data_IF_387837968089
#
_entry.id   IF_387837968089
#
_cell.length_a   1.000
_cell.length_b   1.000
_cell.length_c   1.000
_cell.angle_alpha   90.00
_cell.angle_beta   90.00
_cell.angle_gamma   90.00
#
_symmetry.space_group_name_H-M   'P 1'
#
loop_
_entity.id
_entity.type
_entity.pdbx_description
1 polymer ?
#
# COMPACT_ATOMS: atom_id res chain seq x y z
N UNK A 1 35.54 35.61 -32.18
CA UNK A 1 35.77 34.20 -32.87
C UNK A 1 34.72 33.35 -31.78
N UNK A 2 33.49 32.90 -32.06
CA UNK A 2 33.01 32.05 -31.67
C UNK A 2 33.12 30.56 -31.19
N UNK A 3 33.91 30.16 -30.74
CA UNK A 3 34.12 28.42 -30.49
C UNK A 3 32.81 27.97 -30.19
N UNK A 4 31.65 27.29 -30.76
CA UNK A 4 30.78 26.54 -30.17
C UNK A 4 31.47 25.64 -29.68
N UNK A 5 31.28 25.32 -28.42
CA UNK A 5 31.19 23.95 -27.66
C UNK A 5 30.51 22.72 -28.34
N UNK A 6 30.60 21.71 -29.07
CA UNK A 6 29.47 20.72 -29.22
C UNK A 6 29.21 20.10 -27.62
N UNK A 7 28.23 19.82 -27.39
CA UNK A 7 27.72 19.22 -26.07
C UNK A 7 27.62 17.73 -26.69
N UNK A 8 28.61 16.69 -26.06
CA UNK A 8 28.41 15.50 -26.57
C UNK A 8 26.79 14.51 -26.51
N UNK A 9 26.32 13.76 -26.96
CA UNK A 9 25.49 13.07 -27.86
C UNK A 9 25.34 12.04 -26.63
N UNK A 10 24.61 11.73 -25.79
CA UNK A 10 24.10 11.31 -24.68
C UNK A 10 23.46 9.94 -25.76
N UNK A 11 24.48 8.48 -26.07
CA UNK A 11 23.99 8.09 -26.82
C UNK A 11 23.19 7.04 -25.90
N UNK A 12 21.98 6.74 -26.40
CA UNK A 12 20.48 5.83 -25.49
C UNK A 12 21.18 4.56 -25.81
N UNK A 13 21.66 3.50 -24.74
CA UNK A 13 21.58 2.08 -25.13
C UNK A 13 20.67 1.66 -26.05
N UNK A 14 20.32 0.85 -26.99
CA UNK A 14 20.05 0.14 -27.92
C UNK A 14 18.09 -0.61 -26.73
N UNK A 15 17.40 -0.27 -27.34
CA UNK A 15 16.03 -0.64 -27.06
C UNK A 15 16.38 -2.12 -26.99
N UNK A 16 16.43 -3.01 -25.82
CA UNK A 16 16.31 -4.27 -25.72
C UNK A 16 14.85 -4.37 -26.51
N UNK A 17 15.03 -5.25 -27.30
CA UNK A 17 13.78 -5.83 -28.15
C UNK A 17 13.08 -6.90 -27.41
N UNK A 18 11.98 -7.28 -26.96
CA UNK A 18 11.47 -7.85 -26.40
C UNK A 18 11.00 -9.14 -26.88
N UNK A 19 11.78 -10.17 -27.35
CA UNK A 19 11.64 -11.29 -27.30
C UNK A 19 10.68 -12.02 -26.48
N UNK A 20 9.34 -12.55 -27.13
CA UNK A 20 8.36 -12.99 -26.83
C UNK A 20 8.78 -14.10 -26.28
N UNK A 21 8.76 -14.89 -25.00
CA UNK A 21 8.89 -15.77 -24.22
C UNK A 21 7.78 -17.07 -25.13
N UNK A 22 8.86 -18.19 -25.43
CA UNK A 22 8.54 -19.41 -26.62
C UNK A 22 7.10 -19.59 -26.03
N UNK A 23 6.35 -20.17 -27.01
CA UNK A 23 5.19 -20.79 -26.73
C UNK A 23 5.61 -21.99 -26.00
N UNK A 24 5.74 -22.84 -25.09
CA UNK A 24 5.91 -23.64 -24.55
C UNK A 24 5.96 -24.25 -22.97
N UNK A 25 4.47 -23.87 -22.48
CA UNK A 25 3.81 -24.78 -21.31
C UNK A 25 2.53 -24.19 -21.68
N UNK A 26 2.04 -25.14 -22.51
CA UNK A 26 0.51 -25.04 -23.01
C UNK A 26 0.71 -26.97 -22.20
N UNK A 27 0.80 -26.76 -21.01
CA UNK A 27 0.13 -28.30 -20.82
C UNK A 27 -0.95 -28.59 -20.31
N UNK A 28 -2.31 -29.22 -20.75
CA UNK A 28 -3.77 -29.30 -20.37
C UNK A 28 -3.56 -29.75 -18.84
N UNK A 29 -3.84 -29.29 -17.80
CA UNK A 29 -3.86 -29.94 -16.84
C UNK A 29 -5.20 -29.32 -16.23
N UNK A 30 -6.35 -30.08 -17.20
CA UNK A 30 -8.02 -30.09 -16.89
C UNK A 30 -7.80 -31.45 -16.00
N UNK A 31 -7.87 -31.82 -14.73
CA UNK A 31 -8.32 -32.45 -13.89
C UNK A 31 -9.37 -31.78 -13.04
N UNK A 32 -10.17 -32.91 -13.22
CA UNK A 32 -11.51 -32.44 -12.77
C UNK A 32 -12.36 -30.75 -12.84
N UNK A 33 -13.09 -30.99 -14.11
CA UNK A 33 -14.29 -30.08 -14.44
C UNK A 33 -15.32 -30.40 -13.08
N UNK A 34 -14.95 -31.74 -12.52
CA UNK A 34 -16.63 -31.81 -11.34
C UNK A 34 -16.88 -31.23 -10.17
N UNK A 35 -15.66 -30.76 -9.72
CA UNK A 35 -15.31 -30.08 -8.68
C UNK A 35 -15.62 -28.67 -8.40
N UNK A 36 -16.05 -28.14 -9.54
CA UNK A 36 -16.30 -26.75 -9.87
C UNK A 36 -17.47 -25.77 -9.51
N UNK A 37 -18.62 -26.74 -9.23
CA UNK A 37 -20.07 -26.33 -8.65
C UNK A 37 -20.60 -26.93 -7.28
N UNK A 38 -19.31 -27.69 -6.31
CA UNK A 38 -19.98 -28.57 -4.88
C UNK A 38 -19.47 -26.86 -4.36
N UNK A 39 -20.36 -26.89 -3.31
CA UNK A 39 -20.24 -25.87 -1.79
C UNK A 39 -18.60 -26.37 -1.18
N UNK A 40 -18.02 -25.32 -0.55
CA UNK A 40 -16.55 -25.73 -0.07
C UNK A 40 -16.90 -25.30 1.52
N UNK A 41 -16.64 -26.35 2.17
CA UNK A 41 -16.89 -26.45 3.93
C UNK A 41 -15.40 -25.56 4.29
N UNK A 42 -15.81 -24.36 4.91
CA UNK A 42 -14.87 -23.90 5.58
C UNK A 42 -14.47 -23.91 6.60
N UNK A 43 -15.53 -24.77 7.46
CA UNK A 43 -14.75 -25.11 9.00
C UNK A 43 -16.40 -25.16 10.02
N UNK A 44 -16.34 -25.39 11.02
CA UNK A 44 -17.10 -25.42 12.02
C UNK A 44 -17.41 -23.78 11.95
N UNK A 45 -19.05 -23.81 12.11
CA UNK A 45 -19.35 -22.28 12.57
C UNK A 45 -19.89 -21.42 11.37
N UNK A 46 -19.00 -21.89 9.96
CA UNK A 46 -18.84 -21.03 8.83
C UNK A 46 -20.25 -22.03 8.08
N UNK A 47 -20.88 -20.56 7.45
CA UNK A 47 -21.84 -21.31 6.10
C UNK A 47 -21.14 -21.52 5.12
N UNK A 48 -21.48 -23.19 4.49
CA UNK A 48 -20.76 -23.28 2.80
C UNK A 48 -20.31 -22.17 1.99
N UNK A 49 -19.42 -22.44 1.55
CA UNK A 49 -19.29 -21.15 -0.08
C UNK A 49 -20.07 -21.56 -0.79
N UNK A 50 -21.00 -21.29 -1.44
CA UNK A 50 -21.83 -21.70 -2.92
C UNK A 50 -21.27 -22.22 -4.17
N UNK A 51 -21.10 -23.42 -5.07
CA UNK A 51 -20.31 -24.13 -5.79
C UNK A 51 -20.01 -22.81 -6.67
N UNK A 52 -21.06 -22.15 -7.20
CA UNK A 52 -20.85 -20.79 -8.13
C UNK A 52 -19.89 -19.92 -7.95
N UNK A 53 -20.10 -19.55 -6.37
CA UNK A 53 -18.62 -18.95 -6.21
C UNK A 53 -17.08 -19.34 -6.29
N UNK A 54 -17.21 -20.93 -5.55
CA UNK A 54 -16.06 -21.68 -6.09
C UNK A 54 -15.04 -22.05 -7.15
N UNK A 55 -16.54 -22.06 -7.91
CA UNK A 55 -16.27 -21.85 -9.63
C UNK A 55 -15.92 -20.69 -9.83
N UNK A 56 -15.84 -19.64 -9.43
CA UNK A 56 -15.41 -18.22 -10.00
C UNK A 56 -14.49 -18.38 -9.44
N UNK A 57 -13.98 -17.91 -8.26
CA UNK A 57 -12.77 -17.82 -7.26
C UNK A 57 -11.86 -18.94 -8.20
N UNK A 58 -11.84 -20.22 -8.49
CA UNK A 58 -10.80 -21.01 -8.89
C UNK A 58 -10.46 -21.09 -10.08
N UNK A 59 -11.57 -20.40 -11.02
CA UNK A 59 -10.82 -19.99 -13.10
C UNK A 59 -10.23 -18.59 -12.71
N UNK A 60 -9.93 -17.96 -11.65
CA UNK A 60 -9.34 -16.58 -11.64
C UNK A 60 -10.04 -15.39 -11.84
N UNK A 61 -11.62 -15.69 -11.75
CA UNK A 61 -12.79 -14.79 -12.42
C UNK A 61 -12.94 -13.95 -10.95
N UNK A 62 -13.43 -12.62 -11.23
CA UNK A 62 -13.57 -11.54 -10.42
C UNK A 62 -14.77 -11.66 -9.28
N UNK A 63 -14.72 -11.88 -8.39
CA UNK A 63 -15.38 -12.05 -6.94
C UNK A 63 -15.55 -11.31 -6.24
N UNK A 64 -16.42 -10.37 -6.01
CA UNK A 64 -16.81 -9.96 -4.87
C UNK A 64 -16.69 -10.15 -3.06
N UNK A 65 -15.75 -9.81 -2.71
CA UNK A 65 -15.50 -10.78 -1.43
C UNK A 65 -16.59 -10.35 -0.36
N UNK A 66 -17.63 -9.36 -0.61
CA UNK A 66 -18.65 -8.68 -0.07
C UNK A 66 -19.42 -10.30 0.53
N UNK A 67 -19.90 -11.12 -0.80
CA UNK A 67 -20.42 -12.34 -1.01
C UNK A 67 -20.02 -13.82 -0.02
N UNK A 68 -18.89 -13.19 0.60
CA UNK A 68 -18.27 -14.39 1.23
C UNK A 68 -18.08 -14.29 2.68
N UNK A 69 -18.69 -13.12 3.04
CA UNK A 69 -19.51 -12.91 4.35
C UNK A 69 -20.57 -13.77 5.23
N UNK A 70 -20.17 -14.19 6.07
CA UNK A 70 -21.06 -15.60 6.72
C UNK A 70 -22.66 -15.15 6.64
N UNK A 71 -22.87 -13.74 6.80
CA UNK A 71 -24.37 -12.93 6.90
C UNK A 71 -25.30 -13.05 5.64
N UNK A 72 -24.09 -12.92 4.20
CA UNK A 72 -24.47 -12.90 3.07
C UNK A 72 -24.35 -14.56 2.33
N UNK A 73 -23.91 -15.51 2.83
CA UNK A 73 -23.96 -17.06 2.26
C UNK A 73 -25.05 -17.53 2.74
N UNK A 74 -25.04 -17.18 4.31
CA UNK A 74 -26.43 -17.34 4.93
C UNK A 74 -27.96 -17.36 4.16
N UNK A 75 -27.67 -15.88 3.32
CA UNK A 75 -29.31 -15.40 2.76
C UNK A 75 -29.55 -16.73 1.40
N UNK A 76 -28.82 -17.37 1.13
CA UNK A 76 -29.07 -17.48 -0.47
C UNK A 76 -29.99 -19.06 -0.27
N UNK A 77 -30.51 -19.24 0.47
CA UNK A 77 -32.19 -20.29 0.18
C UNK A 77 -33.04 -19.11 -0.18
N UNK A 78 -33.97 -19.53 -1.25
CA UNK A 78 -35.08 -18.74 -1.40
C UNK A 78 -35.75 -20.10 -0.60
N UNK A 79 -36.04 -19.65 0.22
CA UNK A 79 -37.18 -20.00 1.40
C UNK A 79 -38.58 -19.88 0.12
N UNK A 80 -38.98 -20.99 -0.26
CA UNK A 80 -40.10 -20.74 -0.94
C UNK A 80 -41.38 -20.88 0.09
N UNK A 81 -41.75 -19.32 0.17
CA UNK A 81 -43.19 -19.27 0.99
C UNK A 81 -44.47 -19.63 0.42
N UNK A 82 -44.90 -21.00 0.90
CA UNK A 82 -46.51 -21.26 0.18
C UNK A 82 -47.64 -20.78 1.19
N UNK A 83 -48.10 -20.33 -0.06
CA UNK A 83 -49.83 -20.35 0.09
C UNK A 83 -50.76 -19.84 0.93
N UNK A 84 -51.51 -19.24 0.90
CA UNK A 84 -53.06 -18.60 1.20
C UNK A 84 -53.83 -19.45 -0.10
N UNK A 85 -54.78 -20.25 0.48
CA UNK A 85 -55.76 -20.82 -0.01
C UNK A 85 -55.78 -21.95 -2.19
N UNK A 86 -54.30 -22.54 -1.96
CA UNK A 86 -54.79 -23.32 -2.83
C UNK A 86 -54.08 -22.40 -4.42
N UNK A 87 -53.41 -21.74 -4.40
CA UNK A 87 -52.51 -21.21 -5.51
C UNK A 87 -51.18 -20.32 -4.70
N UNK A 88 -50.26 -21.25 -5.82
CA UNK A 88 -49.25 -20.76 -5.78
C UNK A 88 -48.88 -19.03 -6.39
N UNK A 89 -48.52 -18.77 -4.95
CA UNK A 89 -47.80 -16.97 -5.84
C UNK A 89 -46.15 -17.29 -5.63
N UNK A 90 -45.82 -17.01 -6.20
CA UNK A 90 -44.23 -16.62 -6.84
C UNK A 90 -43.92 -14.95 -6.45
N UNK A 91 -44.34 -14.75 -5.34
CA UNK A 91 -43.62 -13.54 -4.98
C UNK A 91 -42.23 -14.05 -5.13
N UNK A 92 -41.93 -13.01 -6.02
CA UNK A 92 -40.10 -12.73 -6.44
C UNK A 92 -39.39 -12.60 -4.68
N UNK A 93 -38.64 -13.14 -3.95
CA UNK A 93 -37.85 -12.91 -2.47
C UNK A 93 -37.40 -11.58 -2.93
N UNK A 94 -37.94 -10.37 -2.20
CA UNK A 94 -37.38 -9.02 -2.11
C UNK A 94 -35.93 -9.11 -2.02
N UNK A 95 -34.78 -8.33 -2.91
CA UNK A 95 -33.64 -8.61 -3.20
C UNK A 95 -33.04 -8.13 -1.82
N UNK A 96 -32.82 -8.94 -0.97
CA UNK A 96 -32.07 -8.74 0.66
C UNK A 96 -30.62 -7.94 0.17
N UNK A 97 -30.32 -6.59 0.89
CA UNK A 97 -29.50 -5.87 0.71
C UNK A 97 -28.06 -6.84 1.40
N UNK A 98 -27.49 -7.11 0.29
CA UNK A 98 -26.09 -7.76 1.20
C UNK A 98 -25.34 -6.80 1.60
N UNK A 99 -24.89 -7.19 2.74
CA UNK A 99 -24.03 -6.34 3.52
C UNK A 99 -22.93 -6.50 2.79
N UNK A 100 -21.96 -4.95 2.73
CA UNK A 100 -20.95 -4.59 2.41
C UNK A 100 -19.57 -4.73 3.57
N UNK A 101 -18.47 -5.19 2.59
CA UNK A 101 -17.12 -4.68 3.17
C UNK A 101 -17.29 -3.46 3.19
N UNK A 102 -16.52 -2.87 5.00
CA UNK A 102 -17.11 -1.41 5.68
C UNK A 102 -15.16 -1.74 6.18
N UNK A 103 -15.27 -2.48 6.64
CA UNK A 103 -13.88 -2.95 7.88
C UNK A 103 -12.76 -3.50 7.25
N UNK A 104 -12.11 -3.17 8.40
CA UNK A 104 -10.83 -4.67 8.03
C UNK A 104 -11.00 -5.97 8.62
N UNK A 105 -12.14 -5.90 9.67
CA UNK A 105 -12.24 -7.61 9.92
C UNK A 105 -12.91 -8.16 9.34
N UNK A 106 -14.31 -7.30 8.72
CA UNK A 106 -14.80 -8.07 7.59
C UNK A 106 -14.32 -8.39 6.44
N UNK A 107 -13.67 -7.57 5.84
CA UNK A 107 -12.80 -7.86 4.96
C UNK A 107 -11.63 -9.40 5.15
N UNK A 108 -10.77 -9.11 6.37
CA UNK A 108 -10.11 -10.28 6.76
C UNK A 108 -10.48 -11.16 6.72
N UNK A 109 -11.65 -11.26 7.10
CA UNK A 109 -12.62 -12.82 7.83
C UNK A 109 -13.16 -13.46 5.42
N UNK A 110 -13.11 -12.19 4.88
CA UNK A 110 -14.07 -12.71 3.82
C UNK A 110 -12.74 -12.94 2.82
N UNK A 111 -11.70 -12.12 2.92
CA UNK A 111 -10.51 -12.87 2.33
C UNK A 111 -10.02 -13.96 2.59
N UNK A 112 -9.80 -14.56 3.88
CA UNK A 112 -9.70 -15.55 4.27
C UNK A 112 -9.97 -16.61 3.70
N UNK A 113 -11.81 -16.62 3.35
CA UNK A 113 -12.25 -17.65 3.07
C UNK A 113 -12.12 -17.59 1.74
N UNK A 114 -12.05 -17.09 0.82
CA UNK A 114 -11.13 -16.65 -0.29
C UNK A 114 -10.16 -17.16 -0.57
N UNK A 115 -9.29 -16.95 0.33
CA UNK A 115 -7.53 -17.48 0.23
C UNK A 115 -8.14 -19.32 0.49
N UNK A 116 -9.44 -19.94 1.71
CA UNK A 116 -8.76 -21.11 1.72
C UNK A 116 -9.43 -21.76 0.37
N UNK A 117 -10.54 -21.21 -0.11
CA UNK A 117 -10.81 -21.50 -1.45
C UNK A 117 -10.15 -21.97 -2.33
N UNK A 118 -9.21 -20.73 -2.54
CA UNK A 118 -8.02 -21.38 -3.90
C UNK A 118 -6.80 -21.92 -3.13
N UNK A 119 -6.39 -22.70 -2.18
CA UNK A 119 -5.67 -22.87 -1.63
C UNK A 119 -5.45 -24.53 -1.83
N UNK A 120 -7.24 -24.60 -1.21
CA UNK A 120 -7.66 -25.96 -1.61
C UNK A 120 -6.75 -26.54 -2.92
N UNK A 121 -7.28 -25.85 -3.99
CA UNK A 121 -7.06 -26.53 -5.44
C UNK A 121 -4.93 -26.10 -5.76
N UNK A 122 -5.38 -24.86 -5.17
CA UNK A 122 -3.55 -24.16 -5.53
C UNK A 122 -3.27 -24.05 -4.02
N UNK A 123 -2.30 -25.00 -3.89
CA UNK A 123 -1.81 -25.06 -2.19
C UNK A 123 -0.24 -24.21 -1.98
N UNK A 124 0.53 -24.10 -3.21
CA UNK A 124 1.20 -23.01 -3.33
C UNK A 124 1.06 -21.67 -3.29
N UNK A 125 0.08 -21.68 -3.72
CA UNK A 125 -0.47 -19.75 -3.73
C UNK A 125 -0.97 -19.30 -2.08
N UNK A 126 0.04 -20.31 -1.02
CA UNK A 126 -0.48 -19.54 0.18
C UNK A 126 0.12 -18.37 0.87
N UNK A 127 1.51 -18.36 0.09
CA UNK A 127 2.72 -17.35 0.72
C UNK A 127 2.14 -16.32 0.20
N UNK A 128 1.82 -16.07 -1.71
CA UNK A 128 1.92 -15.22 -2.18
C UNK A 128 0.33 -14.17 -1.33
N UNK A 129 -0.61 -15.08 -1.38
CA UNK A 129 -2.08 -14.37 -0.69
C UNK A 129 -1.99 -13.85 0.83
N UNK A 130 -1.20 -14.84 1.26
CA UNK A 130 -0.36 -13.96 3.06
C UNK A 130 -0.11 -12.90 3.05
N UNK A 131 1.40 -12.53 1.39
CA UNK A 131 1.93 -11.42 1.66
C UNK A 131 1.17 -10.27 1.42
N UNK A 132 -0.25 -10.47 0.63
CA UNK A 132 -0.93 -9.73 0.28
C UNK A 132 -2.08 -9.36 1.19
N UNK A 133 -2.18 -10.01 1.88
CA UNK A 133 -3.58 -9.69 3.04
C UNK A 133 -2.63 -8.82 4.01
N UNK A 134 -1.37 -9.17 4.52
CA UNK A 134 -0.05 -8.59 5.07
C UNK A 134 0.02 -6.95 4.50
N UNK A 135 0.16 -6.94 3.68
CA UNK A 135 0.19 -5.75 2.49
C UNK A 135 -1.26 -4.60 2.56
N UNK A 136 -2.28 -5.54 2.30
CA UNK A 136 -3.83 -4.60 2.83
C UNK A 136 -3.80 -4.01 4.10
N UNK A 137 -3.60 -4.87 5.13
CA UNK A 137 -3.15 -4.70 6.71
C UNK A 137 -2.50 -3.17 7.15
N UNK A 138 -1.03 -3.63 6.21
CA UNK A 138 -0.20 -2.19 6.18
C UNK A 138 -0.48 -1.00 5.08
N UNK A 139 -1.33 -1.03 4.27
CA UNK A 139 -2.67 0.17 3.87
C UNK A 139 -3.10 0.66 5.05
N UNK A 140 -4.06 -0.31 5.79
CA UNK A 140 -5.11 -0.02 6.70
C UNK A 140 -4.63 1.16 7.76
N UNK A 141 -3.35 0.75 8.32
CA UNK A 141 -2.97 0.97 9.31
C UNK A 141 -1.94 2.07 9.11
N UNK A 142 -1.91 2.75 7.91
CA UNK A 142 -0.48 3.73 7.62
C UNK A 142 -1.53 4.96 7.37
N UNK A 143 -3.03 4.74 6.31
CA UNK A 143 -3.68 5.61 5.97
C UNK A 143 -5.44 5.61 6.89
N UNK A 144 -5.48 6.74 6.85
CA UNK A 144 -6.84 6.88 6.70
C UNK A 144 -7.77 6.70 6.22
N UNK A 145 -8.82 6.21 6.13
CA UNK A 145 -9.88 6.48 5.31
C UNK A 145 -10.21 4.99 4.31
N UNK A 146 -10.91 4.84 3.06
CA UNK A 146 -10.95 3.30 2.42
C UNK A 146 -10.14 3.33 1.27
N UNK A 147 -8.49 3.50 1.32
CA UNK A 147 -7.54 3.86 0.66
C UNK A 147 -7.01 2.06 0.02
N UNK A 148 -7.07 1.23 1.37
CA UNK A 148 -6.86 0.32 1.15
C UNK A 148 -8.05 -1.28 0.38
N UNK A 149 -9.16 -0.61 1.11
CA UNK A 149 -10.29 -1.14 0.26
C UNK A 149 -10.19 -0.65 -1.25
N UNK A 150 -10.17 0.64 -1.52
CA UNK A 150 -9.94 0.79 -2.92
C UNK A 150 -8.86 0.35 -3.91
N UNK A 151 -7.92 0.46 -3.13
CA UNK A 151 -6.71 -0.83 -3.42
C UNK A 151 -6.63 -2.13 -3.84
N UNK A 152 -7.69 -2.58 -3.16
CA UNK A 152 -7.74 -4.08 -2.75
C UNK A 152 -8.75 -4.42 -3.87
N UNK A 153 -9.99 -3.77 -4.46
CA UNK A 153 -10.88 -3.61 -5.28
C UNK A 153 -10.34 -3.90 -6.49
N UNK A 154 -9.29 -2.85 -6.49
CA UNK A 154 -8.72 -2.58 -7.96
C UNK A 154 -7.41 -3.62 -8.33
N UNK A 155 -6.75 -3.87 -7.74
CA UNK A 155 -6.05 -4.97 -7.54
C UNK A 155 -6.49 -6.38 -7.69
N UNK A 156 -7.61 -6.96 -7.36
CA UNK A 156 -8.20 -7.79 -7.47
C UNK A 156 -8.82 -8.04 -8.59
N UNK A 157 -9.59 -6.85 -9.63
CA UNK A 157 -9.98 -6.98 -10.59
C UNK A 157 -9.30 -6.43 -11.72
N UNK A 158 -7.65 -5.96 -11.43
CA UNK A 158 -6.81 -6.02 -12.41
C UNK A 158 -6.26 -7.58 -12.74
N UNK A 159 -6.03 -8.43 -11.54
CA UNK A 159 -5.71 -9.91 -11.30
C UNK A 159 -6.58 -10.77 -12.36
N UNK A 160 -7.44 -10.59 -12.17
CA UNK A 160 -8.70 -11.09 -12.40
C UNK A 160 -8.92 -11.20 -14.60
N UNK A 161 -8.61 -9.70 -14.76
CA UNK A 161 -8.42 -8.82 -15.92
C UNK A 161 -7.39 -9.73 -16.45
N UNK A 162 -5.98 -9.59 -15.87
CA UNK A 162 -4.29 -10.15 -16.92
C UNK A 162 -4.25 -11.55 -16.32
N UNK A 163 -5.14 -12.24 -15.44
CA UNK A 163 -4.46 -13.44 -15.22
C UNK A 163 -3.26 -13.69 -14.17
N UNK A 164 -3.41 -12.47 -13.25
CA UNK A 164 -2.16 -12.33 -12.47
C UNK A 164 -2.11 -13.82 -11.16
N UNK A 165 -0.99 -14.05 -11.23
CA UNK A 165 -0.97 -14.91 -10.36
C UNK A 165 0.06 -14.56 -8.90
N UNK A 166 1.19 -13.98 -9.17
CA UNK A 166 1.71 -13.48 -7.94
C UNK A 166 0.96 -12.28 -7.50
N UNK A 167 0.49 -12.61 -6.22
CA UNK A 167 -0.30 -11.05 -5.51
C UNK A 167 1.38 -10.99 -4.38
N UNK A 168 2.03 -11.46 -4.81
CA UNK A 168 3.26 -10.80 -3.23
C UNK A 168 3.28 -9.61 -3.55
N UNK A 169 4.17 -9.03 -4.65
CA UNK A 169 4.19 -7.67 -4.65
C UNK A 169 3.24 -6.66 -5.08
N UNK A 170 3.02 -5.78 -4.46
CA UNK A 170 2.28 -4.32 -4.28
C UNK A 170 2.75 -3.61 -5.87
N UNK A 171 1.35 -3.31 -6.73
CA UNK A 171 1.21 -2.60 -7.77
C UNK A 171 1.57 -1.12 -7.56
N UNK A 172 2.14 -0.76 -7.82
CA UNK A 172 2.65 0.54 -7.17
C UNK A 172 1.29 1.77 -8.09
N UNK A 173 1.14 1.01 -9.43
CA UNK A 173 0.89 2.54 -10.53
C UNK A 173 -1.20 2.35 -9.48
N UNK A 174 -1.32 1.32 -9.27
CA UNK A 174 -2.83 1.12 -8.49
C UNK A 174 -2.72 1.48 -7.34
N UNK A 175 -1.98 1.91 -6.39
CA UNK A 175 -1.22 1.89 -5.16
C UNK A 175 -1.34 3.32 -5.34
N UNK A 176 -0.54 4.19 -6.11
CA UNK A 176 -0.81 5.63 -6.52
C UNK A 176 -2.09 6.08 -6.36
N UNK A 177 -2.27 5.74 -7.87
CA UNK A 177 -3.47 5.96 -7.96
C UNK A 177 -4.96 6.26 -6.79
N UNK A 178 -4.97 5.57 -6.08
CA UNK A 178 -5.87 4.85 -5.43
C UNK A 178 -5.44 5.55 -3.75
N UNK A 179 -4.35 5.70 -3.81
CA UNK A 179 -3.51 6.83 -2.23
C UNK A 179 -3.27 8.20 -2.60
N UNK A 180 -3.65 8.65 -4.20
CA UNK A 180 -3.52 10.28 -4.22
C UNK A 180 -4.30 10.92 -3.64
N UNK A 181 -4.02 11.78 -3.01
CA UNK A 181 -4.46 12.35 -1.72
C UNK A 181 -5.04 12.26 -0.80
N UNK A 182 -4.24 10.78 -0.12
CA UNK A 182 -4.88 10.05 1.46
C UNK A 182 -4.70 10.75 2.64
N UNK A 183 -5.24 10.93 3.28
CA UNK A 183 -4.68 11.44 4.51
C UNK A 183 -4.03 9.95 5.25
N UNK A 184 -2.45 10.35 5.96
CA UNK A 184 -1.97 9.15 6.60
C UNK A 184 -2.84 9.45 7.97
N UNK A 185 -2.45 8.21 8.77
CA UNK A 185 -3.50 8.19 9.89
C UNK A 185 -2.90 9.66 10.83
N UNK A 186 -2.99 10.59 11.05
CA UNK A 186 -2.58 11.67 12.38
C UNK A 186 -2.26 10.58 13.81
N UNK A 187 -0.65 10.57 13.84
CA UNK A 187 -0.67 10.07 15.32
C UNK A 187 -0.33 10.96 16.41
N UNK A 188 -2.01 11.82 16.64
CA UNK A 188 -1.99 12.42 17.64
C UNK A 188 -1.59 11.82 19.11
N UNK A 189 -0.34 12.02 19.56
CA UNK A 189 0.70 12.23 20.80
C UNK A 189 -0.23 12.45 21.95
N UNK A 190 -1.35 11.81 22.58
CA UNK A 190 -1.91 11.82 23.81
C UNK A 190 -1.73 10.12 24.22
N UNK A 191 -1.30 10.49 25.47
CA UNK A 191 -1.08 9.44 26.63
C UNK A 191 -1.53 7.76 25.71
N UNK A 192 -0.21 6.92 25.70
CA UNK A 192 0.19 5.76 25.48
C UNK A 192 1.45 5.25 26.09
N UNK A 193 2.14 4.89 26.62
CA UNK A 193 3.51 4.65 26.86
C UNK A 193 4.29 3.38 26.22
N UNK A 194 4.12 3.75 24.87
CA UNK A 194 4.61 2.90 23.94
C UNK A 194 6.36 3.41 24.16
N UNK A 195 6.91 2.57 24.38
CA UNK A 195 8.57 2.65 24.61
C UNK A 195 9.18 3.08 22.74
N UNK A 196 10.03 3.96 22.56
CA UNK A 196 10.27 4.44 21.00
C UNK A 196 11.23 3.36 20.92
N UNK A 197 10.93 2.82 19.76
CA UNK A 197 11.92 1.65 18.66
C UNK A 197 13.31 2.18 19.04
N UNK A 198 14.35 1.29 19.52
CA UNK A 198 15.80 0.85 19.57
C UNK A 198 16.12 1.54 18.10
N UNK A 199 17.31 2.13 18.20
CA UNK A 199 17.92 2.18 16.10
C UNK A 199 18.85 1.52 16.72
N UNK A 200 19.31 0.88 15.32
CA UNK A 200 20.28 -0.16 14.93
C UNK A 200 21.62 0.48 15.01
N UNK A 201 22.62 -0.53 15.90
CA UNK A 201 24.06 -0.10 16.03
C UNK A 201 25.17 -0.27 14.73
N UNK A 202 24.07 -1.18 13.75
CA UNK A 202 24.95 -1.34 12.14
C UNK A 202 24.83 -0.52 11.30
N UNK A 203 23.80 0.56 11.13
CA UNK A 203 23.91 1.20 10.61
C UNK A 203 24.67 2.50 10.11
N UNK A 204 25.38 3.05 9.22
CA UNK A 204 25.97 4.28 9.46
C UNK A 204 25.10 5.34 8.73
N UNK A 205 23.41 5.37 8.41
CA UNK A 205 22.57 6.10 8.07
C UNK A 205 21.86 6.62 9.40
N UNK A 206 21.72 7.59 9.48
CA UNK A 206 21.15 8.23 10.89
C UNK A 206 19.65 8.36 10.31
N UNK A 207 18.68 8.29 11.26
CA UNK A 207 17.52 7.86 11.34
C UNK A 207 16.56 9.27 11.25
N UNK A 208 15.83 9.62 9.85
CA UNK A 208 15.66 11.09 9.77
C UNK A 208 14.56 11.17 10.49
N UNK A 209 13.44 10.50 10.79
CA UNK A 209 11.68 10.79 11.51
C UNK A 209 12.65 10.79 13.09
N UNK A 210 13.18 10.23 13.32
CA UNK A 210 13.86 10.18 15.18
C UNK A 210 14.49 11.29 15.22
N UNK A 211 15.46 11.79 14.16
CA UNK A 211 16.43 13.32 14.23
C UNK A 211 14.93 14.85 14.09
N UNK A 212 13.91 14.13 13.80
CA UNK A 212 12.90 15.00 13.77
C UNK A 212 11.42 14.94 14.86
N UNK A 213 11.62 14.15 16.04
CA UNK A 213 11.57 14.29 16.71
C UNK A 213 10.79 13.09 17.33
N UNK A 214 10.48 12.24 16.55
CA UNK A 214 10.15 10.30 16.64
C UNK A 214 10.47 9.71 15.54
N UNK A 215 10.99 8.40 15.90
CA UNK A 215 10.94 7.27 15.13
C UNK A 215 9.91 6.97 15.09
N UNK A 216 9.56 6.61 13.61
CA UNK A 216 7.91 5.61 12.85
C UNK A 216 8.29 5.14 12.89
N UNK A 217 9.38 3.81 13.07
CA UNK A 217 9.82 2.64 12.89
C UNK A 217 8.74 1.46 13.12
N UNK A 218 7.73 0.71 11.92
CA UNK A 218 6.96 -0.39 11.95
C UNK A 218 7.25 -1.11 13.01
N UNK A 219 8.72 -1.43 13.77
CA UNK A 219 9.18 -2.70 14.48
C UNK A 219 10.05 -2.16 15.76
N UNK A 220 10.43 -2.79 16.61
CA UNK A 220 10.81 -2.76 17.97
C UNK A 220 12.16 -1.92 17.43
N UNK A 221 12.92 -2.50 16.24
CA UNK A 221 14.13 -2.25 16.44
C UNK A 221 13.93 -1.02 14.57
N UNK A 222 14.43 -0.01 15.00
CA UNK A 222 14.87 0.83 13.33
C UNK A 222 15.80 0.56 12.96
N UNK A 223 15.93 0.18 11.70
CA UNK A 223 17.11 -0.20 10.65
C UNK A 223 17.76 1.06 10.12
N UNK A 224 18.02 2.17 11.22
CA UNK A 224 18.48 3.09 11.20
C UNK A 224 19.41 3.59 12.45
N UNK A 225 20.63 4.14 12.69
CA UNK A 225 20.78 4.41 13.79
C UNK A 225 20.30 5.69 13.99
N UNK A 226 20.01 5.77 16.21
CA UNK A 226 19.57 6.79 16.55
C UNK A 226 20.65 7.51 17.03
N UNK A 227 21.34 8.64 16.18
CA UNK A 227 21.98 9.82 16.82
C UNK A 227 22.13 11.12 16.21
N UNK A 228 22.02 11.81 16.47
CA UNK A 228 22.12 13.31 16.17
C UNK A 228 22.80 13.31 14.60
N UNK A 229 21.83 13.64 14.00
CA UNK A 229 22.67 13.80 12.16
C UNK A 229 23.69 15.00 12.37
N UNK A 230 23.90 15.84 13.11
CA UNK A 230 24.46 17.18 13.14
C UNK A 230 25.93 16.69 13.92
N UNK A 231 25.82 15.78 15.05
CA UNK A 231 27.22 15.93 15.74
C UNK A 231 27.57 14.64 16.14
N UNK A 232 26.45 13.35 16.10
CA UNK A 232 26.62 12.12 16.60
C UNK A 232 26.71 12.18 17.67
N UNK A 233 26.00 12.49 18.40
CA UNK A 233 25.67 12.76 20.12
C UNK A 233 24.35 11.71 20.29
N UNK A 234 24.50 10.96 21.55
CA UNK A 234 22.77 10.50 22.12
C UNK A 234 21.40 11.33 22.01
N UNK A 235 21.77 12.22 21.18
CA UNK A 235 20.15 13.20 20.97
C UNK A 235 19.88 13.08 19.55
N UNK A 236 18.71 14.05 19.57
CA UNK A 236 18.22 13.99 18.54
C UNK A 236 18.41 15.45 17.90
N UNK A 237 18.54 15.72 16.68
CA UNK A 237 18.79 16.90 15.93
C UNK A 237 18.03 18.37 16.61
N UNK A 238 16.55 17.76 16.67
CA UNK A 238 15.82 18.85 17.37
C UNK A 238 16.51 19.70 18.75
N UNK A 239 16.75 18.93 19.70
CA UNK A 239 17.28 19.03 20.84
C UNK A 239 19.33 19.69 20.43
N UNK A 240 19.94 19.51 19.57
CA UNK A 240 21.23 19.86 19.03
C UNK A 240 21.56 21.44 19.11
N UNK A 241 21.97 21.32 20.49
CA UNK A 241 23.09 23.15 20.54
C UNK A 241 23.98 23.31 19.76
N UNK A 242 24.03 22.85 18.68
CA UNK A 242 25.39 23.03 17.43
C UNK A 242 24.67 24.08 16.82
N UNK A 243 23.18 23.64 16.64
CA UNK A 243 22.31 24.66 15.77
C UNK A 243 22.50 26.49 16.39
N UNK A 244 22.56 26.52 17.37
CA UNK A 244 22.94 27.73 18.00
C UNK A 244 24.15 28.77 17.49
N UNK A 245 25.17 27.79 17.17
CA UNK A 245 26.41 27.99 17.15
C UNK A 245 26.96 28.44 15.69
N UNK A 246 26.15 26.88 15.18
CA UNK A 246 26.49 27.52 13.39
C UNK A 246 26.17 28.83 12.86
N UNK A 247 24.62 29.30 13.57
CA UNK A 247 23.98 30.62 13.21
C UNK A 247 24.44 32.04 13.63
N UNK A 248 25.38 31.28 14.88
CA UNK A 248 25.89 32.86 15.36
C UNK A 248 27.63 33.15 14.23
N UNK A 249 27.90 32.20 13.43
CA UNK A 249 28.96 32.22 12.82
C UNK A 249 28.98 32.65 11.41
N UNK A 250 27.61 31.55 10.99
CA UNK A 250 27.06 32.81 9.96
C UNK A 250 27.26 34.17 9.86
N UNK A 251 25.90 34.51 10.80
CA UNK A 251 25.94 36.07 11.21
C UNK A 251 27.07 36.31 11.10
N UNK A 252 28.26 36.35 12.01
CA UNK A 252 28.84 37.19 12.35
C UNK A 252 30.16 37.33 10.74
N UNK A 253 29.93 35.92 10.22
CA UNK A 253 30.59 36.15 8.68
C UNK A 253 30.13 37.62 7.69
N UNK A 254 28.48 37.70 8.06
CA UNK A 254 27.81 38.40 6.99
C UNK A 254 27.95 39.90 7.65
N UNK A 255 28.02 40.33 8.47
CA UNK A 255 28.84 41.29 9.29
C UNK A 255 29.69 42.25 8.76
N UNK A 256 31.03 41.29 8.37
CA UNK A 256 32.03 41.59 8.74
C UNK A 256 32.48 41.72 6.77
N UNK A 257 30.87 41.47 6.05
CA UNK A 257 31.02 41.56 4.88
C UNK A 257 30.36 42.84 3.74
N UNK A 258 29.80 43.66 5.06
CA UNK A 258 29.56 45.17 4.57
C UNK A 258 30.77 46.09 3.86
N UNK A 259 30.05 46.30 2.30
CA UNK A 259 30.99 47.19 1.91
C UNK A 259 30.93 48.61 2.18
N UNK A 260 31.72 49.37 2.66
CA UNK A 260 31.80 50.73 3.32
C UNK A 260 31.17 51.80 2.14
N UNK A 261 29.84 52.60 2.78
CA UNK A 261 29.04 53.41 1.79
C UNK A 261 30.78 54.82 1.40
N UNK A 262 30.53 55.04 0.27
CA UNK A 262 31.49 56.01 -0.93
C UNK A 262 30.44 57.03 -0.94
N UNK A 263 30.75 58.14 0.11
CA UNK A 263 30.49 59.76 0.15
C UNK A 263 30.96 59.99 -1.51
N UNK A 264 30.16 61.09 -1.56
CA UNK A 264 30.27 61.96 -3.06
C UNK A 264 30.71 62.96 -2.80
N UNK A 265 31.82 63.27 -3.56
CA UNK A 265 32.68 64.59 -3.21
C UNK A 265 32.32 66.00 -4.62
N UNK A 266 32.04 66.52 -4.05
CA UNK A 266 31.29 67.95 -5.24
C UNK A 266 32.76 67.77 -6.50
N UNK A 267 32.24 67.65 -7.46
CA UNK A 267 32.83 68.21 -8.84
C UNK A 267 32.92 70.27 -9.15
N UNK A 268 34.13 70.83 -8.57
CA UNK A 268 34.28 71.71 -8.60
C UNK A 268 35.22 71.76 -10.01
N UNK A 269 35.26 73.01 -10.72
CA UNK A 269 35.70 73.32 -12.09
C UNK A 269 36.92 72.80 -12.72
N UNK A 270 37.67 72.86 -13.59
CA UNK A 270 37.92 73.46 -14.54
C UNK A 270 39.61 73.57 -15.47
N UNK A 271 39.55 73.70 -16.45
CA UNK A 271 39.99 74.23 -17.47
C UNK A 271 41.54 73.65 -18.21
N UNK A 272 41.34 74.50 -19.71
CA UNK A 272 42.98 74.17 -20.23
C UNK A 272 43.03 73.02 -20.76
#
# INVERSE_FOLDING_TARGET
MLQRRRLPRLQLPPQAVFSLPSEAFLAPHAKSSALADRPFVVGPGFSPVPGKLVSQILRGTFVDLSELLSVNLVSSDPEPHLMLDGRLVLTAPPKKQRRQIEDITSWTEAFTVFSLVLTSSFPQRWKDLTLYKLLILRIHRQFSGRVWLAYDKAFREHAAATGLFDWSSMNAQLFNFHAAGASLHSSNPSSGEFSEPSGSSSSRIACISWNKGRCTAPFMHCCYYHRCSRCGGSHRALSCSSRQEQRADNNSKRRSRSPAAVSPALGDMGRY
#
